data_IF_623075232252
#
_entry.id   IF_623075232252
#
_cell.length_a   1.000
_cell.length_b   1.000
_cell.length_c   1.000
_cell.angle_alpha   90.00
_cell.angle_beta   90.00
_cell.angle_gamma   90.00
#
_symmetry.space_group_name_H-M   'P 1'
#
loop_
_entity.id
_entity.type
_entity.pdbx_description
1 polymer ?
#
# COMPACT_ATOMS: atom_id res chain seq x y z
N UNK A 1 -16.31 11.51 -41.68
CA UNK A 1 -15.50 12.24 -40.17
C UNK A 1 -14.50 11.21 -40.67
N UNK A 2 -13.34 12.29 -40.97
CA UNK A 2 -12.24 11.18 -41.03
C UNK A 2 -11.28 10.57 -39.99
N UNK A 3 -11.48 9.13 -39.04
CA UNK A 3 -10.50 9.18 -37.53
C UNK A 3 -9.24 8.57 -37.95
N UNK A 4 -8.57 9.13 -37.22
CA UNK A 4 -7.29 8.92 -37.06
C UNK A 4 -6.73 8.76 -35.59
N UNK A 5 -6.14 7.46 -36.10
CA UNK A 5 -5.78 6.95 -34.03
C UNK A 5 -3.96 7.04 -34.16
N UNK A 6 -3.33 8.06 -33.26
CA UNK A 6 -2.05 7.21 -33.16
C UNK A 6 -1.63 6.34 -31.92
N UNK A 7 -0.58 5.86 -32.67
CA UNK A 7 0.20 4.69 -31.77
C UNK A 7 1.12 5.37 -31.39
N UNK A 8 1.82 4.72 -30.40
CA UNK A 8 3.38 5.34 -29.58
C UNK A 8 3.81 4.19 -29.72
N UNK A 9 5.58 4.54 -29.32
CA UNK A 9 6.10 3.42 -28.58
C UNK A 9 6.09 2.97 -27.58
N UNK A 10 5.64 1.46 -27.87
CA UNK A 10 5.33 1.34 -26.19
C UNK A 10 6.61 1.07 -25.22
N UNK A 11 6.06 1.23 -23.98
CA UNK A 11 7.19 0.57 -22.98
C UNK A 11 7.22 -0.81 -22.44
N UNK A 12 7.84 -1.70 -23.08
CA UNK A 12 8.48 -3.05 -23.13
C UNK A 12 8.74 -3.06 -21.23
N UNK A 13 10.00 -2.67 -21.53
CA UNK A 13 10.23 -2.56 -20.01
C UNK A 13 10.54 -1.22 -18.84
N UNK A 14 10.75 -1.38 -17.47
CA UNK A 14 10.70 -0.15 -16.88
C UNK A 14 11.76 0.69 -16.97
N UNK A 15 12.83 0.07 -17.39
CA UNK A 15 14.22 1.31 -17.97
C UNK A 15 14.71 1.26 -19.49
N UNK A 16 13.69 1.21 -20.25
CA UNK A 16 13.72 1.32 -21.52
C UNK A 16 13.63 2.47 -21.72
N UNK A 17 14.50 3.33 -22.71
CA UNK A 17 14.56 4.67 -23.11
C UNK A 17 14.41 5.12 -24.56
N UNK A 18 14.66 3.94 -25.23
CA UNK A 18 14.26 4.04 -26.34
C UNK A 18 14.24 2.96 -27.44
N UNK A 19 13.25 2.41 -28.55
CA UNK A 19 13.51 1.22 -29.61
C UNK A 19 13.69 1.62 -30.96
N UNK A 20 14.75 0.79 -31.32
CA UNK A 20 14.61 0.74 -32.99
C UNK A 20 13.87 -0.09 -33.59
N UNK A 21 13.32 0.67 -34.82
CA UNK A 21 12.67 -0.05 -35.82
C UNK A 21 13.42 -0.56 -36.23
N UNK A 22 12.75 -2.38 -36.34
CA UNK A 22 13.77 -3.53 -37.10
C UNK A 22 13.60 -3.70 -38.74
N UNK A 23 11.39 -3.45 -38.75
CA UNK A 23 10.96 -3.71 -39.53
C UNK A 23 9.63 -3.03 -39.35
N UNK A 24 9.15 -2.78 -40.60
CA UNK A 24 8.06 -2.57 -41.30
C UNK A 24 7.51 -3.82 -41.83
N UNK A 25 6.23 -4.14 -41.50
CA UNK A 25 5.21 -5.56 -42.08
C UNK A 25 4.70 -4.83 -43.28
N UNK A 26 4.11 -3.60 -43.21
CA UNK A 26 3.03 -3.05 -44.05
C UNK A 26 3.34 -1.65 -44.62
N UNK A 27 3.77 -1.31 -46.28
CA UNK A 27 3.82 -0.13 -46.89
C UNK A 27 2.71 0.97 -46.44
N UNK A 28 3.28 1.98 -46.42
CA UNK A 28 2.20 3.13 -46.56
C UNK A 28 0.83 3.06 -47.39
N UNK A 29 -0.44 3.36 -46.44
CA UNK A 29 -1.39 3.17 -46.93
C UNK A 29 -2.37 1.64 -47.02
N UNK A 30 -1.64 1.02 -46.54
CA UNK A 30 -2.19 -0.55 -46.53
C UNK A 30 -3.03 -0.89 -45.78
N UNK A 31 -4.11 -1.59 -45.62
CA UNK A 31 -5.07 -1.79 -45.12
C UNK A 31 -4.68 -2.63 -44.07
N UNK A 32 -4.58 -2.76 -42.22
CA UNK A 32 -4.35 -3.73 -41.82
C UNK A 32 -5.49 -4.02 -40.34
N UNK A 33 -5.79 -5.17 -40.13
CA UNK A 33 -6.76 -6.11 -39.00
C UNK A 33 -6.26 -5.44 -37.83
N UNK A 34 -7.07 -4.72 -36.71
CA UNK A 34 -6.84 -5.00 -35.47
C UNK A 34 -6.40 -6.73 -35.17
N UNK A 35 -4.72 -6.18 -34.35
CA UNK A 35 -4.03 -7.30 -33.59
C UNK A 35 -3.21 -7.83 -34.94
N UNK A 36 -3.07 -7.57 -35.76
CA UNK A 36 -2.21 -7.68 -37.21
C UNK A 36 -0.83 -7.15 -36.91
N UNK A 37 0.32 -7.47 -37.33
CA UNK A 37 1.91 -6.79 -36.54
C UNK A 37 1.96 -6.34 -37.59
N UNK A 38 2.11 -5.12 -37.67
CA UNK A 38 2.54 -3.75 -38.17
C UNK A 38 4.45 -3.34 -37.96
N UNK A 39 4.97 -3.40 -37.05
CA UNK A 39 6.47 -3.52 -36.83
C UNK A 39 6.92 -4.45 -35.68
N UNK A 40 8.52 -4.52 -36.19
CA UNK A 40 9.08 -5.08 -35.03
C UNK A 40 10.01 -3.79 -34.25
N UNK A 41 10.23 -4.21 -33.09
CA UNK A 41 11.35 -3.26 -32.20
C UNK A 41 11.97 -3.99 -31.64
N UNK A 42 13.20 -3.17 -31.98
CA UNK A 42 14.02 -3.84 -30.68
C UNK A 42 14.49 -2.85 -29.72
N UNK A 43 14.99 -3.24 -28.60
CA UNK A 43 15.57 -2.57 -27.48
C UNK A 43 16.80 -3.39 -26.46
N UNK A 44 17.75 -2.44 -25.97
CA UNK A 44 19.04 -3.14 -25.00
C UNK A 44 18.92 -4.38 -24.71
N UNK A 45 17.46 -5.05 -24.60
CA UNK A 45 16.96 -6.52 -23.72
C UNK A 45 16.63 -7.12 -24.63
N UNK A 46 15.48 -7.19 -25.85
CA UNK A 46 14.57 -7.65 -26.61
C UNK A 46 14.22 -7.46 -27.75
N UNK A 47 13.63 -8.17 -28.63
CA UNK A 47 12.75 -7.47 -29.83
C UNK A 47 11.17 -8.46 -29.38
N UNK A 48 10.54 -7.01 -30.03
CA UNK A 48 9.38 -7.51 -29.83
C UNK A 48 8.64 -7.10 -31.09
N UNK A 49 7.32 -7.24 -31.22
CA UNK A 49 5.80 -7.21 -32.22
C UNK A 49 5.01 -6.31 -31.51
N UNK A 50 4.95 -5.02 -32.83
CA UNK A 50 4.10 -4.01 -32.32
C UNK A 50 2.82 -4.68 -33.12
N UNK A 51 1.40 -4.35 -32.57
CA UNK A 51 0.17 -4.65 -33.46
C UNK A 51 -0.73 -3.77 -33.35
N UNK A 52 -1.39 -3.92 -34.61
CA UNK A 52 -2.46 -2.42 -34.92
C UNK A 52 -3.35 -2.42 -33.58
N UNK A 53 -3.91 -1.55 -33.47
CA UNK A 53 -4.49 -1.03 -32.24
C UNK A 53 -6.09 -1.21 -32.93
N UNK A 54 -6.18 -0.77 -33.93
CA UNK A 54 -7.36 -0.86 -34.78
C UNK A 54 -7.65 -1.06 -36.06
N UNK A 55 -8.29 -1.55 -36.62
CA UNK A 55 -8.42 -1.97 -38.23
C UNK A 55 -8.73 -0.34 -39.20
N UNK A 56 -7.68 -0.26 -40.08
CA UNK A 56 -7.73 0.69 -41.17
C UNK A 56 -6.52 0.78 -41.60
N UNK A 57 -6.16 2.09 -42.46
CA UNK A 57 -4.79 2.24 -43.58
C UNK A 57 -3.72 3.06 -42.44
N UNK A 58 -2.78 2.18 -42.71
CA UNK A 58 -1.67 2.20 -41.88
C UNK A 58 -0.76 3.62 -42.44
N UNK A 59 -0.25 3.90 -41.79
CA UNK A 59 0.70 5.52 -41.87
C UNK A 59 1.91 5.66 -41.67
N UNK A 60 3.19 4.60 -41.69
CA UNK A 60 4.47 4.62 -40.77
C UNK A 60 4.73 6.33 -40.79
N UNK A 61 5.50 6.66 -39.63
CA UNK A 61 5.81 7.69 -39.44
C UNK A 61 7.07 8.18 -39.36
N UNK A 62 8.14 6.97 -39.21
CA UNK A 62 9.53 7.02 -39.03
C UNK A 62 10.19 5.48 -40.43
N UNK A 63 11.40 5.51 -40.92
CA UNK A 63 11.76 4.73 -41.68
C UNK A 63 12.74 3.73 -40.60
N UNK A 64 12.68 2.72 -41.70
CA UNK A 64 13.42 1.17 -41.03
C UNK A 64 14.85 1.51 -40.25
N UNK A 65 15.51 1.18 -39.32
CA UNK A 65 16.65 1.38 -38.41
C UNK A 65 16.37 3.13 -37.80
N UNK A 66 15.45 3.89 -37.63
CA UNK A 66 15.14 4.50 -37.01
C UNK A 66 15.32 4.35 -35.27
N UNK A 67 16.28 4.86 -34.19
CA UNK A 67 15.97 4.75 -32.35
C UNK A 67 15.53 6.39 -32.08
N UNK A 68 14.10 5.83 -31.54
CA UNK A 68 12.60 6.63 -31.13
C UNK A 68 13.10 6.11 -29.48
N UNK A 69 12.88 7.64 -28.95
CA UNK A 69 12.60 7.40 -27.61
C UNK A 69 11.55 6.72 -27.26
N UNK A 70 11.25 6.26 -26.38
CA UNK A 70 9.73 5.23 -25.32
C UNK A 70 8.62 6.57 -25.95
N UNK A 71 7.19 6.34 -25.99
CA UNK A 71 6.14 6.95 -26.06
C UNK A 71 6.39 8.44 -27.47
N UNK A 72 7.42 8.00 -28.56
CA UNK A 72 7.15 9.05 -29.38
C UNK A 72 6.31 8.18 -30.23
N UNK A 73 5.58 9.23 -30.98
CA UNK A 73 4.39 8.49 -32.20
C UNK A 73 5.15 7.87 -32.83
N UNK A 74 4.51 6.40 -33.21
CA UNK A 74 5.31 5.84 -33.77
C UNK A 74 4.46 5.52 -35.15
N UNK A 75 3.66 5.33 -35.50
CA UNK A 75 2.09 4.98 -36.66
C UNK A 75 0.98 5.78 -37.01
N UNK A 76 0.09 6.06 -37.77
CA UNK A 76 -1.06 6.35 -37.53
C UNK A 76 -1.79 5.48 -38.09
N UNK A 77 -3.25 5.22 -37.75
CA UNK A 77 -4.28 3.99 -38.58
C UNK A 77 -5.14 5.22 -38.96
N UNK A 78 -5.33 5.57 -40.19
CA UNK A 78 -6.82 6.60 -40.64
C UNK A 78 -7.72 5.49 -40.95
N UNK A 79 -8.89 5.83 -40.36
CA UNK A 79 -10.15 5.45 -41.56
C UNK A 79 -10.64 5.64 -42.97
N UNK A 80 -9.98 6.46 -43.35
CA UNK A 80 -10.11 6.78 -44.70
C UNK A 80 -8.60 6.56 -45.89
N UNK A 81 -9.41 5.68 -47.08
CA UNK A 81 -8.51 5.19 -47.87
C UNK A 81 -7.78 5.76 -48.45
N UNK A 82 -8.00 7.15 -49.24
CA UNK A 82 -7.50 8.53 -49.76
C UNK A 82 -6.36 9.58 -48.82
N UNK A 83 -6.44 8.95 -47.73
CA UNK A 83 -5.73 10.03 -46.95
C UNK A 83 -4.03 9.61 -47.45
N UNK A 84 -3.36 10.87 -47.56
CA UNK A 84 -2.18 10.85 -48.00
C UNK A 84 -1.30 11.24 -46.99
N UNK A 85 -0.11 10.76 -46.94
CA UNK A 85 1.03 10.74 -46.08
C UNK A 85 1.52 11.99 -45.78
N UNK A 86 1.67 13.14 -46.82
CA UNK A 86 1.28 14.42 -45.84
C UNK A 86 0.13 15.09 -45.18
N UNK A 87 -0.99 14.83 -45.36
CA UNK A 87 -1.93 15.02 -44.55
C UNK A 87 -2.11 14.56 -42.96
N UNK A 88 -1.54 13.13 -43.07
CA UNK A 88 -1.29 12.09 -41.91
C UNK A 88 -0.22 13.56 -41.10
N UNK A 89 1.02 13.25 -41.75
CA UNK A 89 1.84 13.94 -41.03
C UNK A 89 1.44 15.41 -40.54
N UNK A 90 0.83 15.97 -41.37
CA UNK A 90 0.76 17.33 -41.02
C UNK A 90 -0.78 17.59 -39.91
N UNK A 91 -1.43 16.68 -39.71
CA UNK A 91 -2.27 16.13 -38.39
C UNK A 91 -1.40 15.74 -37.24
N UNK A 92 -0.46 15.22 -37.51
CA UNK A 92 0.42 15.00 -35.78
C UNK A 92 0.96 15.88 -36.08
N UNK A 93 1.92 16.68 -36.81
CA UNK A 93 2.33 18.38 -36.68
C UNK A 93 1.23 19.32 -35.59
N UNK A 94 0.26 19.09 -36.28
CA UNK A 94 -0.57 20.14 -35.70
C UNK A 94 -1.61 19.92 -34.03
N UNK A 95 -1.40 18.43 -34.28
CA UNK A 95 -1.90 17.78 -33.08
C UNK A 95 -1.04 17.76 -31.34
N UNK A 96 0.37 17.98 -32.29
CA UNK A 96 1.96 18.22 -31.32
C UNK A 96 1.96 19.77 -30.90
N UNK A 97 1.52 20.65 -32.05
CA UNK A 97 1.40 22.01 -31.89
C UNK A 97 0.20 22.62 -30.98
N UNK A 98 -0.93 21.91 -30.37
CA UNK A 98 -1.66 22.41 -29.49
C UNK A 98 -1.05 22.42 -28.28
N UNK A 99 0.43 22.52 -27.84
CA UNK A 99 0.72 22.59 -26.92
C UNK A 99 2.02 23.18 -26.43
N UNK A 100 2.07 24.09 -26.50
CA UNK A 100 3.23 25.21 -26.39
C UNK A 100 3.27 26.56 -26.09
N UNK A 101 2.73 27.24 -25.22
CA UNK A 101 2.94 28.20 -24.51
C UNK A 101 3.45 28.02 -22.51
N UNK A 102 5.03 27.83 -22.71
CA UNK A 102 5.58 28.65 -21.67
C UNK A 102 6.77 27.89 -21.68
N UNK A 103 7.85 27.97 -22.18
CA UNK A 103 9.45 27.93 -21.79
C UNK A 103 9.96 26.89 -22.10
N UNK A 104 11.26 26.66 -22.68
CA UNK A 104 11.96 25.06 -22.19
C UNK A 104 11.60 24.28 -20.96
N UNK A 105 11.34 22.80 -21.51
CA UNK A 105 11.02 21.84 -19.93
C UNK A 105 12.08 21.83 -18.83
N UNK A 106 11.77 22.05 -17.45
CA UNK A 106 12.96 21.80 -16.49
C UNK A 106 13.02 20.24 -16.97
N UNK A 107 14.56 20.50 -16.45
CA UNK A 107 15.44 19.15 -16.76
C UNK A 107 15.07 18.17 -16.29
N UNK A 108 14.72 16.57 -16.58
CA UNK A 108 14.13 15.50 -15.58
C UNK A 108 14.83 15.44 -14.31
N UNK A 109 16.17 15.59 -14.15
CA UNK A 109 16.60 15.99 -12.41
C UNK A 109 16.15 16.83 -11.78
N UNK A 110 15.96 18.44 -12.58
CA UNK A 110 15.21 19.46 -11.65
C UNK A 110 13.57 19.25 -11.49
N UNK A 111 13.06 18.68 -12.42
CA UNK A 111 11.58 17.92 -11.86
C UNK A 111 11.16 17.27 -10.68
N UNK A 112 12.50 16.03 -10.85
CA UNK A 112 12.39 14.88 -9.82
C UNK A 112 12.88 15.56 -8.17
N UNK A 113 14.06 16.08 -8.34
CA UNK A 113 14.46 17.16 -6.96
C UNK A 113 13.30 18.23 -6.55
N UNK A 114 12.34 19.02 -7.77
CA UNK A 114 11.27 19.76 -7.37
C UNK A 114 10.39 18.78 -6.80
N UNK A 115 9.99 17.88 -7.73
CA UNK A 115 8.80 16.74 -6.96
C UNK A 115 9.41 16.50 -5.29
N UNK A 116 10.49 16.05 -4.77
CA UNK A 116 10.98 15.75 -3.71
C UNK A 116 10.88 16.21 -2.76
N UNK A 117 10.93 17.76 -2.93
CA UNK A 117 10.86 18.78 -2.09
C UNK A 117 9.50 19.29 -2.18
N UNK A 118 8.36 19.11 -2.89
CA UNK A 118 7.12 19.68 -3.45
C UNK A 118 7.60 21.52 -3.68
N UNK A 119 8.33 21.58 -4.30
CA UNK A 119 8.66 23.14 -4.73
C UNK A 119 7.93 23.06 -6.19
N UNK A 120 6.83 24.09 -6.38
CA UNK A 120 6.74 24.42 -7.88
C UNK A 120 7.66 25.34 -8.80
N UNK A 121 8.30 24.37 -9.96
CA UNK A 121 9.07 24.92 -10.81
C UNK A 121 9.56 26.15 -11.25
N UNK A 122 7.69 26.51 -11.12
CA UNK A 122 7.35 27.93 -12.04
C UNK A 122 8.20 29.36 -11.28
N UNK A 123 8.42 28.64 -9.87
CA UNK A 123 9.06 29.51 -8.46
C UNK A 123 10.81 29.50 -9.30
N UNK A 124 10.66 28.45 -9.81
CA UNK A 124 12.51 28.65 -9.12
C UNK A 124 12.77 29.36 -10.38
N UNK A 125 13.65 30.82 -10.21
CA UNK A 125 14.53 31.31 -11.06
C UNK A 125 15.56 30.32 -12.00
N UNK A 126 15.40 30.16 -13.27
CA UNK A 126 16.65 29.78 -14.09
C UNK A 126 17.50 30.46 -14.45
N UNK A 127 18.83 30.31 -14.45
CA UNK A 127 20.20 30.78 -14.66
C UNK A 127 20.09 30.50 -15.64
N UNK A 128 19.43 30.07 -16.88
CA UNK A 128 19.57 29.95 -18.06
C UNK A 128 18.36 29.30 -19.18
N UNK A 129 18.21 28.78 -20.05
CA UNK A 129 17.01 28.43 -21.11
C UNK A 129 16.31 27.65 -20.60
N UNK A 130 16.33 27.14 -19.74
CA UNK A 130 15.37 26.00 -18.50
C UNK A 130 15.82 25.77 -17.37
N UNK A 131 15.07 25.76 -16.56
CA UNK A 131 15.23 25.19 -15.15
C UNK A 131 16.20 23.98 -14.90
N UNK A 132 17.47 24.38 -14.01
CA UNK A 132 18.21 22.94 -14.23
C UNK A 132 18.26 22.76 -12.02
N UNK A 133 18.74 21.20 -12.19
CA UNK A 133 18.99 20.87 -11.21
C UNK A 133 19.59 21.81 -10.33
N UNK A 134 20.88 22.44 -10.32
CA UNK A 134 21.49 23.25 -9.92
C UNK A 134 20.55 24.64 -8.94
N UNK A 135 19.33 25.25 -10.14
CA UNK A 135 19.09 26.36 -10.00
C UNK A 135 17.72 25.90 -9.08
N UNK A 136 17.30 24.47 -8.59
CA UNK A 136 15.85 24.04 -7.89
C UNK A 136 17.15 24.06 -6.22
N UNK A 137 18.50 22.95 -6.28
CA UNK A 137 18.85 23.37 -4.90
C UNK A 137 19.39 24.67 -4.24
N UNK A 138 19.83 25.91 -5.31
CA UNK A 138 19.73 27.73 -5.28
C UNK A 138 19.21 28.00 -4.77
N UNK A 139 17.62 27.65 -5.51
CA UNK A 139 16.20 27.97 -4.27
C UNK A 139 16.36 27.30 -3.05
N UNK A 140 16.37 25.71 -2.71
CA UNK A 140 16.25 25.67 -1.33
C UNK A 140 17.39 26.12 -0.59
N UNK A 141 18.70 26.24 -0.78
CA UNK A 141 19.24 26.38 -0.08
C UNK A 141 18.98 28.22 0.77
N UNK A 142 18.48 29.18 -0.22
CA UNK A 142 17.82 30.12 0.20
C UNK A 142 16.41 30.64 0.74
N UNK A 143 15.61 29.42 0.99
CA UNK A 143 14.65 29.11 1.88
C UNK A 143 15.36 28.49 3.45
N UNK A 144 16.19 28.16 2.97
CA UNK A 144 16.92 27.66 4.49
C UNK A 144 17.39 28.19 5.21
N UNK A 145 17.23 29.81 5.61
CA UNK A 145 18.06 30.80 6.53
C UNK A 145 17.05 30.91 7.47
N UNK A 146 17.44 31.00 8.88
CA UNK A 146 16.51 31.34 9.58
C UNK A 146 16.17 32.50 10.22
N UNK A 147 14.91 32.66 9.78
CA UNK A 147 13.80 33.91 10.40
C UNK A 147 12.23 33.51 10.08
N UNK A 148 11.61 32.85 10.30
CA UNK A 148 9.97 33.04 10.87
C UNK A 148 9.62 31.86 11.51
N UNK A 149 9.47 31.54 12.89
CA UNK A 149 9.24 30.79 13.96
C UNK A 149 7.60 31.69 13.91
N UNK A 150 6.47 30.35 14.17
CA UNK A 150 4.87 30.77 14.27
C UNK A 150 3.94 31.49 13.15
N UNK A 151 3.49 30.14 12.23
CA UNK A 151 2.56 29.75 12.25
C UNK A 151 2.16 28.25 11.10
N UNK A 152 1.50 27.72 11.69
CA UNK A 152 1.33 26.46 11.19
C UNK A 152 1.13 25.09 11.52
N UNK A 153 0.31 25.41 13.01
CA UNK A 153 0.14 24.04 13.57
C UNK A 153 -1.46 23.71 12.84
N UNK A 154 -1.75 22.56 12.26
CA UNK A 154 -3.00 22.33 11.67
C UNK A 154 -3.02 21.99 10.09
N UNK A 155 -1.64 21.40 9.70
CA UNK A 155 -1.91 21.42 8.33
C UNK A 155 -1.08 20.03 7.52
N UNK A 156 -0.16 19.50 8.46
CA UNK A 156 0.80 18.05 8.22
C UNK A 156 0.66 16.76 8.79
N UNK A 157 -0.63 16.14 8.35
CA UNK A 157 -0.91 14.97 8.55
C UNK A 157 0.20 13.99 7.47
N UNK A 158 1.17 13.51 7.43
CA UNK A 158 1.69 12.43 6.05
C UNK A 158 0.72 11.99 5.46
N UNK A 159 0.52 11.62 4.64
CA UNK A 159 -0.62 10.88 3.75
C UNK A 159 0.94 9.95 3.14
N UNK A 160 0.90 8.49 3.05
CA UNK A 160 1.34 7.43 2.87
C UNK A 160 2.75 7.13 2.96
N UNK A 161 3.11 6.72 4.10
CA UNK A 161 3.99 5.24 4.48
C UNK A 161 4.54 5.33 6.23
N UNK A 162 3.04 4.36 6.26
CA UNK A 162 3.42 3.55 7.73
C UNK A 162 4.36 2.51 7.54
N UNK A 163 5.99 3.13 7.38
CA UNK A 163 6.98 2.12 7.94
C UNK A 163 7.27 2.52 9.15
N UNK A 164 6.27 1.63 10.14
CA UNK A 164 6.87 1.69 11.43
C UNK A 164 7.83 2.04 12.35
N UNK A 165 9.26 2.07 11.64
CA UNK A 165 10.31 2.88 12.20
C UNK A 165 10.51 4.04 11.84
N UNK A 166 10.40 4.85 11.02
CA UNK A 166 10.35 6.03 10.37
C UNK A 166 9.95 7.18 11.02
N UNK A 167 8.88 7.57 12.38
CA UNK A 167 8.41 8.46 12.08
C UNK A 167 9.28 8.74 14.13
N UNK A 168 9.88 8.00 14.44
CA UNK A 168 10.43 8.43 15.79
C UNK A 168 11.72 8.12 16.30
N UNK A 169 12.09 9.68 16.80
CA UNK A 169 13.30 9.90 16.89
C UNK A 169 13.68 8.69 18.17
N UNK A 170 14.60 8.23 18.07
CA UNK A 170 15.42 6.89 18.61
C UNK A 170 15.66 7.44 20.51
N UNK A 171 15.00 9.00 21.02
CA UNK A 171 15.32 9.58 22.14
C UNK A 171 14.04 9.46 23.09
N UNK A 172 12.58 8.76 22.48
CA UNK A 172 11.71 8.86 22.73
C UNK A 172 10.96 7.27 22.16
N UNK A 173 10.38 6.40 23.76
CA UNK A 173 9.45 6.20 23.32
C UNK A 173 8.12 5.77 23.30
N UNK A 174 7.39 5.92 22.13
CA UNK A 174 5.87 5.94 22.16
C UNK A 174 5.01 5.33 23.30
N UNK A 175 3.93 6.16 24.16
CA UNK A 175 3.78 5.71 24.94
C UNK A 175 1.89 5.21 24.77
N UNK A 176 1.90 4.08 24.73
CA UNK A 176 0.89 3.25 24.56
C UNK A 176 -0.44 3.09 25.53
N UNK A 177 -1.04 3.48 25.41
CA UNK A 177 -2.69 3.31 26.42
C UNK A 177 -3.38 2.14 25.92
N UNK A 178 -3.22 1.32 26.66
CA UNK A 178 -4.37 0.13 26.20
C UNK A 178 -5.56 -0.08 26.69
N UNK A 179 -6.51 -0.10 25.58
CA UNK A 179 -7.66 -0.41 25.99
C UNK A 179 -8.19 -1.81 26.39
N UNK A 180 -8.98 -2.06 27.49
CA UNK A 180 -9.21 -3.63 27.85
C UNK A 180 -8.11 -4.23 28.61
N UNK A 181 -8.31 -4.88 30.18
CA UNK A 181 -7.55 -5.34 31.13
C UNK A 181 -7.53 -6.92 31.35
N UNK A 182 -8.13 -7.58 30.04
CA UNK A 182 -8.43 -8.69 30.28
C UNK A 182 -7.38 -9.74 30.04
N UNK A 183 -7.27 -10.95 29.83
CA UNK A 183 -6.26 -12.22 29.11
C UNK A 183 -5.52 -11.22 27.58
N UNK A 184 -6.17 -10.72 26.97
CA UNK A 184 -5.94 -9.70 26.02
C UNK A 184 -4.67 -9.05 26.22
N UNK A 185 -5.03 -8.11 27.07
CA UNK A 185 -3.86 -7.26 27.54
C UNK A 185 -2.15 -8.03 27.58
N UNK A 186 -2.22 -8.77 28.41
CA UNK A 186 -1.64 -9.72 29.06
C UNK A 186 0.02 -9.86 27.61
N UNK A 187 -0.79 -10.63 26.88
CA UNK A 187 0.26 -10.25 25.21
C UNK A 187 0.49 -9.28 24.56
N UNK A 188 -0.25 -8.24 24.36
CA UNK A 188 0.13 -6.64 24.22
C UNK A 188 1.32 -5.90 25.12
N UNK A 189 1.01 -6.11 26.82
CA UNK A 189 2.21 -6.14 27.49
C UNK A 189 3.42 -6.95 27.41
N UNK A 190 3.49 -7.98 27.24
CA UNK A 190 4.90 -8.88 26.53
C UNK A 190 5.40 -8.14 25.52
N UNK A 191 4.61 -7.89 24.86
CA UNK A 191 5.24 -7.46 23.31
C UNK A 191 5.95 -6.06 23.84
N UNK A 192 5.11 -5.24 24.53
CA UNK A 192 5.79 -4.27 24.66
C UNK A 192 6.47 -3.46 25.56
N UNK A 193 6.98 -4.85 26.64
CA UNK A 193 7.99 -5.18 27.15
C UNK A 193 9.32 -5.44 26.67
N UNK A 194 9.36 -5.51 25.42
CA UNK A 194 10.31 -6.12 24.80
C UNK A 194 10.95 -5.10 23.71
N UNK A 195 9.60 -3.93 23.72
CA UNK A 195 9.93 -2.80 22.67
C UNK A 195 11.40 -2.11 23.23
N UNK A 196 11.83 -1.86 22.27
CA UNK A 196 12.65 -0.50 22.19
C UNK A 196 12.09 0.88 21.94
N UNK A 197 11.40 1.33 21.08
CA UNK A 197 10.39 2.35 20.75
C UNK A 197 8.84 2.36 21.40
N UNK A 198 8.66 1.95 22.01
CA UNK A 198 6.84 1.97 22.21
C UNK A 198 7.18 1.07 24.05
N UNK A 199 6.26 1.34 24.75
CA UNK A 199 5.95 1.37 26.34
C UNK A 199 4.46 1.32 26.73
N UNK A 200 4.28 0.77 27.68
CA UNK A 200 2.68 0.55 28.35
C UNK A 200 2.51 1.54 28.79
N UNK A 201 1.90 2.52 29.66
CA UNK A 201 1.50 3.51 30.48
C UNK A 201 0.50 3.24 31.39
N UNK A 202 -0.44 2.52 30.83
CA UNK A 202 -1.88 2.13 31.76
C UNK A 202 -2.74 1.47 30.96
N UNK A 203 -3.95 1.28 31.86
CA UNK A 203 -4.92 0.13 31.34
C UNK A 203 -6.07 0.80 31.54
N UNK A 204 -7.05 1.08 30.43
CA UNK A 204 -8.79 1.59 30.63
C UNK A 204 -9.55 0.16 30.56
N UNK A 205 -10.83 -0.10 31.91
CA UNK A 205 -11.49 -1.07 31.77
C UNK A 205 -13.08 -1.06 32.33
N UNK A 206 -14.02 -0.94 31.47
CA UNK A 206 -15.15 -1.05 32.28
C UNK A 206 -15.67 -1.48 33.50
N UNK A 207 -15.06 -2.56 33.46
CA UNK A 207 -15.53 -3.41 34.43
C UNK A 207 -14.90 -2.57 36.02
N UNK A 208 -15.81 -2.44 36.91
CA UNK A 208 -15.42 -1.68 38.15
C UNK A 208 -14.89 -2.14 38.74
N UNK A 209 -15.07 -3.41 38.75
CA UNK A 209 -14.07 -4.35 40.25
C UNK A 209 -12.69 -4.54 39.62
N UNK A 210 -12.27 -4.06 38.59
CA UNK A 210 -10.55 -3.81 37.96
C UNK A 210 -10.00 -2.31 38.67
N UNK A 211 -10.99 -1.29 38.82
CA UNK A 211 -10.41 -0.43 39.52
C UNK A 211 -9.15 -0.16 40.53
N UNK A 212 -8.53 0.69 40.32
CA UNK A 212 -7.45 0.48 40.98
C UNK A 212 -6.60 -0.54 40.95
N UNK A 213 -6.54 -1.74 40.03
CA UNK A 213 -5.64 -2.80 40.36
C UNK A 213 -4.80 -3.02 39.13
N UNK A 214 -3.78 -3.62 38.69
CA UNK A 214 -2.62 -3.39 38.37
C UNK A 214 -3.10 -4.66 37.23
N UNK A 215 -2.59 -4.78 35.82
CA UNK A 215 -2.33 -6.00 34.96
C UNK A 215 -0.71 -6.02 34.84
N UNK A 216 -0.29 -7.40 35.32
CA UNK A 216 1.23 -7.35 35.01
C UNK A 216 1.91 -5.88 35.41
N UNK A 217 1.67 -5.31 36.36
CA UNK A 217 2.49 -4.20 37.37
C UNK A 217 2.16 -2.61 36.39
N UNK A 218 1.33 -2.56 35.46
CA UNK A 218 0.75 -1.56 34.87
C UNK A 218 -0.52 -1.22 35.56
N UNK A 219 -0.85 0.44 36.06
CA UNK A 219 -2.20 0.47 36.50
C UNK A 219 -3.18 0.58 35.60
N UNK A 220 -4.56 0.12 36.03
CA UNK A 220 -6.15 0.31 35.75
C UNK A 220 -6.62 1.86 35.67
N UNK A 221 -6.44 2.61 35.02
CA UNK A 221 -6.46 4.13 35.45
C UNK A 221 -8.02 4.52 35.42
N UNK A 222 -8.98 3.36 34.92
CA UNK A 222 -10.53 3.78 35.41
C UNK A 222 -10.76 3.40 33.81
N UNK A 223 -12.35 3.65 33.69
CA UNK A 223 -13.25 3.15 32.43
C UNK A 223 -12.81 3.78 31.58
N UNK A 224 -13.30 3.26 30.27
CA UNK A 224 -13.36 3.36 28.49
C UNK A 224 -13.98 4.36 28.33
N UNK A 225 -14.39 5.01 29.36
CA UNK A 225 -15.90 6.56 29.65
C UNK A 225 -14.58 8.04 28.22
N UNK A 226 -15.67 8.29 28.05
CA UNK A 226 -15.21 9.51 27.19
C UNK A 226 -14.44 11.02 27.68
N UNK A 227 -14.81 10.69 29.13
CA UNK A 227 -14.73 12.19 29.89
C UNK A 227 -13.23 11.30 30.50
N UNK A 228 -12.66 9.93 30.70
CA UNK A 228 -11.40 9.71 31.41
C UNK A 228 -10.65 9.68 30.19
N UNK A 229 -11.20 9.58 29.04
CA UNK A 229 -9.98 9.25 27.39
C UNK A 229 -9.58 10.73 27.45
N UNK A 230 -10.69 11.81 27.60
CA UNK A 230 -10.11 13.22 27.38
C UNK A 230 -9.42 13.57 27.76
N UNK A 231 -9.91 13.53 29.38
CA UNK A 231 -8.37 14.02 30.43
C UNK A 231 -7.20 13.53 30.24
N UNK A 232 -6.92 11.98 29.75
CA UNK A 232 -5.81 11.74 29.96
C UNK A 232 -5.08 12.17 28.17
N UNK A 233 -5.91 12.19 27.67
CA UNK A 233 -5.32 12.65 25.69
C UNK A 233 -5.35 14.74 26.08
N UNK A 234 -5.95 15.11 26.62
CA UNK A 234 -5.57 16.35 26.87
C UNK A 234 -4.13 16.65 27.39
N UNK A 235 -4.10 15.85 28.78
CA UNK A 235 -2.61 15.65 29.88
C UNK A 235 -1.70 15.21 28.98
N UNK A 236 -1.35 14.76 27.96
CA UNK A 236 -0.58 13.87 27.00
C UNK A 236 -0.45 13.23 27.41
N UNK A 237 -0.90 12.29 28.11
CA UNK A 237 -0.48 11.06 29.10
C UNK A 237 0.00 9.60 28.40
N UNK A 238 -0.09 9.81 27.05
CA UNK A 238 -0.51 8.55 26.02
C UNK A 238 0.21 9.45 25.10
N UNK A 239 0.37 8.91 23.76
CA UNK A 239 0.87 9.10 22.42
C UNK A 239 0.14 8.29 21.42
N UNK A 240 -0.23 6.99 22.04
CA UNK A 240 -1.42 6.37 21.03
C UNK A 240 -2.13 5.24 21.48
N UNK A 241 -3.20 4.61 21.31
CA UNK A 241 -4.28 3.88 22.38
C UNK A 241 -4.33 2.24 20.86
N UNK A 242 -4.12 1.06 21.99
CA UNK A 242 -3.98 -0.35 21.47
C UNK A 242 -5.78 -0.69 22.03
N UNK A 243 -6.15 -1.33 21.34
CA UNK A 243 -7.56 -2.00 22.32
C UNK A 243 -7.07 -3.74 21.97
N UNK A 244 -6.94 -4.77 23.52
CA UNK A 244 -7.00 -5.68 23.38
C UNK A 244 -7.95 -6.78 23.16
N UNK A 245 -8.95 -6.18 22.66
CA UNK A 245 -10.18 -6.96 23.05
C UNK A 245 -10.05 -8.10 21.42
N UNK A 246 -9.84 -9.68 21.94
CA UNK A 246 -9.12 -10.39 20.28
C UNK A 246 -10.42 -11.35 20.47
N UNK A 247 -11.74 -11.51 21.50
CA UNK A 247 -12.41 -12.26 21.00
C UNK A 247 -13.87 -12.13 20.90
N UNK A 248 -14.24 -10.68 20.77
CA UNK A 248 -15.00 -10.12 19.92
C UNK A 248 -15.01 -8.77 19.02
N UNK A 249 -14.60 -9.32 17.87
CA UNK A 249 -14.43 -8.18 16.86
C UNK A 249 -15.07 -6.86 16.21
N UNK A 250 -16.85 -7.30 16.62
CA UNK A 250 -17.53 -6.13 16.24
C UNK A 250 -17.24 -4.91 17.65
N UNK A 251 -17.16 -5.58 18.62
CA UNK A 251 -17.28 -4.55 19.90
C UNK A 251 -15.46 -4.09 19.92
N UNK A 252 -14.46 -4.45 19.24
CA UNK A 252 -13.04 -3.97 19.20
C UNK A 252 -12.85 -3.06 18.27
N UNK A 253 -13.66 -3.06 16.84
CA UNK A 253 -14.38 -2.40 16.22
C UNK A 253 -15.11 -0.60 16.51
N UNK A 254 -15.91 -0.97 17.28
CA UNK A 254 -16.72 0.28 18.12
C UNK A 254 -15.72 1.02 18.67
N UNK A 255 -14.59 0.15 19.53
CA UNK A 255 -14.04 1.33 20.51
C UNK A 255 -12.69 1.83 19.51
N UNK A 256 -12.20 1.01 18.52
CA UNK A 256 -11.36 1.60 18.02
C UNK A 256 -12.38 2.78 16.99
N UNK A 257 -13.14 2.73 16.33
CA UNK A 257 -13.55 3.51 15.86
C UNK A 257 -14.42 5.09 16.25
N UNK A 258 -14.70 4.81 17.91
CA UNK A 258 -14.56 6.13 19.21
C UNK A 258 -13.38 6.61 19.27
N UNK A 259 -12.11 6.40 19.29
CA UNK A 259 -10.62 6.54 19.35
C UNK A 259 -10.58 7.61 18.45
N UNK A 260 -10.47 6.64 17.23
CA UNK A 260 -10.50 7.79 15.65
C UNK A 260 -11.37 8.88 16.15
N UNK A 261 -12.77 8.95 16.38
CA UNK A 261 -13.82 10.30 16.22
C UNK A 261 -12.67 11.17 17.50
N UNK A 262 -12.31 10.99 18.20
CA UNK A 262 -11.93 11.44 19.26
C UNK A 262 -10.56 11.83 19.14
N UNK A 263 -10.15 11.69 17.66
CA UNK A 263 -8.52 11.93 17.32
C UNK A 263 -7.43 11.49 18.08
N UNK A 264 -7.48 10.05 18.43
CA UNK A 264 -7.05 9.53 19.23
C UNK A 264 -5.99 8.26 17.90
N UNK A 265 -4.73 8.59 17.69
CA UNK A 265 -3.95 7.32 16.79
C UNK A 265 -4.20 6.19 17.78
N UNK A 266 -4.19 4.94 16.57
CA UNK A 266 -3.93 3.65 16.80
C UNK A 266 -2.48 3.40 16.81
N UNK A 267 -2.10 2.40 18.07
CA UNK A 267 -0.73 2.20 17.91
C UNK A 267 -0.90 0.60 16.76
N UNK A 268 0.36 0.14 16.34
CA UNK A 268 0.56 -1.24 16.06
C UNK A 268 1.54 -1.72 17.21
N UNK A 269 1.25 -2.36 17.78
CA UNK A 269 2.30 -3.11 18.49
C UNK A 269 2.00 -4.72 17.73
N UNK A 270 4.01 -4.28 17.89
CA UNK A 270 4.65 -5.57 16.51
C UNK A 270 5.36 -5.81 17.63
N UNK A 271 5.82 -7.21 18.12
CA UNK A 271 6.29 -8.05 18.78
C UNK A 271 8.18 -7.72 17.88
N UNK A 272 9.08 -7.60 18.76
CA UNK A 272 9.86 -7.44 18.15
C UNK A 272 10.68 -8.96 17.46
N UNK A 273 9.97 -9.95 17.71
CA UNK A 273 10.20 -11.69 16.84
C UNK A 273 9.50 -11.58 15.56
N UNK A 274 8.81 -10.48 15.59
CA UNK A 274 7.82 -10.44 14.07
C UNK A 274 8.63 -10.34 13.50
N UNK A 275 8.41 -10.83 11.99
CA UNK A 275 8.73 -10.76 10.52
C UNK A 275 7.96 -9.71 10.04
N UNK A 276 8.59 -8.63 9.45
CA UNK A 276 7.37 -7.44 8.46
C UNK A 276 8.50 -7.59 7.24
N UNK A 277 7.96 -8.03 6.15
CA UNK A 277 8.91 -8.27 4.69
C UNK A 277 8.88 -7.01 4.24
N UNK A 278 9.84 -7.04 3.21
CA UNK A 278 10.15 -5.72 2.07
C UNK A 278 8.51 -5.47 1.43
N UNK A 279 8.55 -4.08 1.62
CA UNK A 279 7.33 -3.77 0.72
C UNK A 279 6.00 -4.10 1.30
N UNK A 280 5.64 -4.60 2.72
CA UNK A 280 4.84 -5.19 3.03
C UNK A 280 3.87 -3.68 3.59
N UNK A 281 2.62 -3.14 3.71
CA UNK A 281 1.89 -2.56 4.32
C UNK A 281 1.40 -2.75 5.25
N UNK A 282 0.97 -1.42 6.37
CA UNK A 282 0.16 -2.08 7.67
C UNK A 282 -0.61 -0.76 7.76
N UNK A 283 -2.34 -1.40 8.20
CA UNK A 283 -2.61 -0.13 8.77
C UNK A 283 -1.89 -0.08 10.17
N UNK A 284 -3.03 0.63 10.80
CA UNK A 284 -3.25 1.12 12.38
C UNK A 284 -3.78 0.03 13.28
N UNK A 285 -3.12 0.11 14.31
CA UNK A 285 -4.07 -0.75 15.54
C UNK A 285 -4.11 -1.79 15.88
N UNK A 286 -2.99 -2.58 15.27
CA UNK A 286 -2.61 -4.06 14.74
C UNK A 286 -1.95 -4.64 16.13
N UNK A 287 -2.18 -5.52 16.40
CA UNK A 287 -1.70 -6.17 17.14
C UNK A 287 -0.82 -7.41 16.51
N UNK A 288 0.54 -7.66 16.68
CA UNK A 288 1.02 -8.77 15.86
C UNK A 288 2.19 -9.50 17.27
N UNK A 289 1.86 -10.76 17.16
CA UNK A 289 2.63 -11.27 18.13
C UNK A 289 3.68 -11.94 18.05
N UNK A 290 4.45 -12.78 19.19
CA UNK A 290 5.96 -13.21 18.07
C UNK A 290 6.01 -14.36 17.33
N UNK A 291 6.88 -13.96 17.03
CA UNK A 291 6.92 -15.16 15.42
C UNK A 291 5.95 -15.16 14.18
N UNK A 292 4.98 -14.23 14.47
CA UNK A 292 3.89 -13.70 13.33
C UNK A 292 5.34 -13.19 12.11
N UNK A 293 4.73 -13.65 10.78
CA UNK A 293 5.39 -12.97 9.49
C UNK A 293 4.38 -12.40 9.08
N UNK A 294 4.65 -11.10 9.12
CA UNK A 294 4.11 -10.26 7.15
C UNK A 294 4.84 -10.54 6.25
N UNK A 295 4.79 -11.24 5.41
CA UNK A 295 5.79 -11.45 3.91
C UNK A 295 5.85 -10.55 2.71
N UNK A 296 6.70 -10.52 2.11
CA UNK A 296 6.79 -9.51 0.90
C UNK A 296 5.42 -9.26 0.47
N UNK A 297 5.55 -7.65 0.24
CA UNK A 297 4.40 -7.30 -0.79
C UNK A 297 3.51 -7.61 -0.11
N UNK A 298 2.81 -8.01 1.26
CA UNK A 298 1.26 -7.72 1.32
C UNK A 298 0.55 -7.05 2.34
N UNK A 299 -0.59 -7.08 2.36
CA UNK A 299 -1.00 -5.56 2.66
C UNK A 299 -2.21 -5.74 3.62
N UNK A 300 -1.93 -5.24 5.05
CA UNK A 300 -2.68 -5.45 6.56
C UNK A 300 -3.92 -4.08 6.75
N UNK A 301 -5.12 -4.38 6.62
CA UNK A 301 -5.83 -3.14 7.14
C UNK A 301 -5.18 -2.93 8.50
N UNK A 302 -6.55 -2.53 9.70
CA UNK A 302 -6.55 -1.55 10.36
C UNK A 302 -7.11 -2.76 11.39
N UNK A 303 -6.12 -2.73 12.49
CA UNK A 303 -7.41 -3.35 13.61
C UNK A 303 -7.33 -4.89 13.92
N UNK A 304 -6.27 -5.49 13.20
CA UNK A 304 -5.70 -6.80 13.07
C UNK A 304 -5.38 -7.26 14.51
N UNK A 305 -5.76 -8.60 14.97
CA UNK A 305 -5.01 -8.85 15.79
C UNK A 305 -4.26 -10.65 15.42
N UNK A 306 -3.02 -10.59 15.14
CA UNK A 306 -2.48 -11.74 15.03
C UNK A 306 -1.65 -12.61 15.89
N UNK A 307 -2.06 -13.59 16.59
CA UNK A 307 -1.71 -14.44 17.65
C UNK A 307 -0.05 -15.07 17.09
N UNK A 308 0.42 -15.42 18.18
CA UNK A 308 1.90 -16.07 17.70
C UNK A 308 2.02 -17.22 16.52
N UNK A 309 2.76 -16.78 15.84
CA UNK A 309 3.13 -18.16 14.96
C UNK A 309 1.69 -17.71 13.67
N UNK A 310 1.05 -16.67 13.48
CA UNK A 310 0.10 -16.28 12.08
C UNK A 310 1.25 -16.15 10.97
N UNK A 311 1.13 -16.65 9.70
CA UNK A 311 2.23 -16.25 8.81
C UNK A 311 1.34 -15.19 7.76
N UNK A 312 1.05 -14.31 6.51
CA UNK A 312 0.49 -13.74 6.12
C UNK A 312 1.41 -13.77 5.07
N UNK A 313 1.51 -14.89 4.01
CA UNK A 313 2.83 -15.07 3.13
C UNK A 313 2.42 -13.61 1.57
N UNK A 314 3.12 -14.02 1.07
CA UNK A 314 3.33 -12.97 0.21
C UNK A 314 2.58 -12.10 -1.29
N UNK A 315 2.20 -11.14 -1.16
CA UNK A 315 1.05 -10.73 -2.36
C UNK A 315 -0.50 -11.01 -1.53
N UNK A 316 -0.29 -11.56 -0.15
CA UNK A 316 -2.24 -11.56 0.28
C UNK A 316 -2.32 -10.23 1.12
N UNK A 317 -3.47 -9.60 0.50
CA UNK A 317 -4.22 -9.20 1.46
C UNK A 317 -5.22 -9.19 2.73
N UNK A 318 -4.61 -8.77 3.72
CA UNK A 318 -5.80 -8.61 4.87
C UNK A 318 -6.95 -7.50 5.56
N UNK A 319 -7.95 -7.34 5.19
CA UNK A 319 -8.56 -6.40 5.62
C UNK A 319 -8.56 -6.27 7.29
N UNK A 320 -9.99 -5.26 7.81
CA UNK A 320 -10.04 -4.97 8.57
C UNK A 320 -10.67 -5.40 9.88
N UNK A 321 -10.14 -5.14 11.35
CA UNK A 321 -10.60 -5.87 12.09
C UNK A 321 -11.28 -7.42 12.66
N UNK A 322 -9.87 -8.12 12.00
CA UNK A 322 -9.90 -9.85 12.01
C UNK A 322 -9.01 -9.84 13.31
N UNK A 323 -9.49 -11.40 13.75
CA UNK A 323 -8.79 -12.39 14.69
C UNK A 323 -8.14 -13.54 14.42
N UNK A 324 -6.96 -14.11 14.37
CA UNK A 324 -6.60 -14.83 14.07
C UNK A 324 -5.98 -15.67 15.58
N UNK A 325 -6.49 -17.09 16.08
CA UNK A 325 -5.57 -17.64 16.65
C UNK A 325 -4.05 -17.65 16.49
N UNK A 326 -3.87 -18.44 17.01
CA UNK A 326 -2.31 -18.89 16.94
C UNK A 326 -1.93 -20.16 16.00
N UNK A 327 -1.22 -19.92 15.33
CA UNK A 327 -0.32 -20.71 13.88
C UNK A 327 -1.47 -20.75 12.70
N UNK A 328 -2.05 -19.93 12.47
CA UNK A 328 -2.78 -19.42 11.14
C UNK A 328 -2.26 -19.41 10.23
N UNK A 329 -1.89 -20.01 9.21
CA UNK A 329 -1.16 -20.03 8.14
C UNK A 329 -1.87 -19.59 6.55
N UNK A 330 -1.61 -18.79 6.18
CA UNK A 330 -1.99 -18.05 4.54
C UNK A 330 -0.66 -18.62 3.73
N UNK A 331 -0.78 -19.29 2.24
CA UNK A 331 0.11 -19.05 1.13
C UNK A 331 -0.07 -17.84 0.35
N UNK A 332 0.34 -17.57 -0.99
CA UNK A 332 0.85 -16.48 -1.35
C UNK A 332 -0.80 -16.16 -1.85
N UNK A 333 -0.95 -14.98 -2.30
CA UNK A 333 -1.80 -14.03 -2.92
C UNK A 333 -3.03 -14.71 -2.29
N UNK A 334 -3.72 -14.80 -0.75
CA UNK A 334 -4.62 -14.81 -0.04
C UNK A 334 -5.58 -13.82 -0.20
N UNK A 335 -6.95 -13.79 -0.25
CA UNK A 335 -7.49 -12.41 0.25
C UNK A 335 -8.66 -12.60 1.13
N UNK A 336 -8.60 -12.01 2.34
CA UNK A 336 -9.52 -12.20 3.37
C UNK A 336 -9.83 -10.86 3.65
N UNK A 337 -10.95 -10.51 3.64
CA UNK A 337 -11.90 -9.46 3.94
C UNK A 337 -11.93 -8.76 5.47
N UNK A 338 -12.99 -8.09 6.04
CA UNK A 338 -13.34 -7.50 7.52
C UNK A 338 -13.76 -8.86 8.47
N UNK A 339 -13.42 -8.51 9.63
CA UNK A 339 -14.47 -8.85 10.53
C UNK A 339 -14.25 -10.35 10.36
N UNK A 340 -13.26 -11.30 10.18
CA UNK A 340 -13.01 -12.78 10.18
C UNK A 340 -12.34 -12.94 11.13
N UNK A 341 -12.66 -14.26 11.86
CA UNK A 341 -12.33 -14.94 12.76
C UNK A 341 -11.75 -16.57 12.56
N UNK A 342 -10.39 -16.36 12.68
CA UNK A 342 -9.63 -17.53 12.61
C UNK A 342 -9.42 -18.51 13.76
N UNK A 343 -9.83 -19.69 14.21
CA UNK A 343 -9.45 -20.31 15.22
C UNK A 343 -7.57 -20.90 14.78
N UNK A 344 -7.17 -21.94 15.76
CA UNK A 344 -5.81 -22.25 16.13
C UNK A 344 -5.75 -23.24 14.76
N UNK A 345 -4.21 -23.11 14.20
CA UNK A 345 -4.28 -23.73 13.06
C UNK A 345 -4.80 -23.81 12.55
N UNK A 346 -5.02 -22.61 11.39
CA UNK A 346 -5.97 -22.96 10.08
C UNK A 346 -4.78 -22.47 8.93
N UNK A 347 -4.89 -23.19 7.81
CA UNK A 347 -4.21 -23.03 7.10
C UNK A 347 -5.04 -22.90 5.66
N UNK A 348 -4.24 -21.93 4.78
CA UNK A 348 -5.17 -21.45 3.36
C UNK A 348 -4.46 -21.91 2.42
N UNK A 349 -5.10 -22.11 1.30
CA UNK A 349 -4.46 -22.55 -0.06
C UNK A 349 -3.98 -21.25 -0.68
N UNK A 350 -3.48 -21.49 -1.47
CA UNK A 350 -3.01 -19.81 -2.02
C UNK A 350 -4.47 -19.23 -2.83
N UNK A 351 -4.81 -18.32 -3.70
CA UNK A 351 -5.38 -17.41 -4.57
C UNK A 351 -7.29 -17.58 -4.03
N UNK A 352 -7.03 -18.11 -2.62
CA UNK A 352 -8.45 -18.30 -1.66
C UNK A 352 -8.98 -16.95 -1.41
N UNK A 353 -10.14 -16.41 -1.52
CA UNK A 353 -10.96 -15.34 -0.92
C UNK A 353 -12.02 -15.70 0.23
N UNK A 354 -11.88 -14.86 1.23
CA UNK A 354 -12.46 -15.35 2.59
C UNK A 354 -13.12 -13.90 2.72
N UNK A 355 -14.61 -14.29 2.85
CA UNK A 355 -15.51 -13.05 2.89
C UNK A 355 -15.74 -12.83 3.91
N UNK A 356 -16.20 -11.59 4.51
CA UNK A 356 -16.33 -10.43 5.70
C UNK A 356 -17.05 -11.39 6.76
N UNK A 357 -16.49 -11.28 7.91
CA UNK A 357 -17.54 -12.16 8.95
C UNK A 357 -17.71 -13.25 9.48
N UNK A 358 -17.00 -14.03 8.03
CA UNK A 358 -16.64 -15.38 8.36
C UNK A 358 -15.80 -16.13 9.70
N UNK A 359 -16.29 -17.02 10.27
CA UNK A 359 -15.77 -17.67 11.52
C UNK A 359 -15.47 -19.52 10.91
N UNK A 360 -13.64 -19.43 10.79
CA UNK A 360 -12.90 -20.87 10.32
C UNK A 360 -12.61 -21.20 11.70
N UNK A 361 -13.22 -22.54 12.05
CA UNK A 361 -13.03 -22.89 13.13
C UNK A 361 -11.34 -23.30 13.59
N UNK A 362 -10.95 -23.91 14.33
CA UNK A 362 -9.25 -24.07 14.83
C UNK A 362 -9.37 -26.00 14.28
N UNK A 363 -8.43 -26.05 13.55
CA UNK A 363 -7.84 -27.13 12.37
C UNK A 363 -7.77 -27.12 11.03
N UNK A 364 -8.70 -26.43 10.41
CA UNK A 364 -9.44 -26.15 8.83
C UNK A 364 -8.22 -25.79 8.02
N UNK A 365 -8.69 -26.59 6.90
CA UNK A 365 -7.73 -26.17 6.02
C UNK A 365 -8.74 -25.41 4.98
N UNK A 366 -8.08 -24.64 4.54
CA UNK A 366 -9.51 -24.15 3.44
C UNK A 366 -8.36 -24.10 2.04
N UNK A 367 -9.51 -24.73 1.15
CA UNK A 367 -9.15 -25.06 -0.62
C UNK A 367 -9.87 -24.58 -1.37
N UNK A 368 -10.59 -23.51 -0.64
CA UNK A 368 -11.95 -22.98 -1.34
C UNK A 368 -12.37 -21.99 -1.10
N UNK A 369 -12.89 -20.67 -2.07
CA UNK A 369 -12.90 -19.81 -1.76
C UNK A 369 -14.48 -19.73 -0.44
N UNK A 370 -14.61 -18.85 0.67
CA UNK A 370 -15.36 -18.74 1.55
C UNK A 370 -16.17 -17.40 1.63
N UNK A 371 -17.70 -17.53 0.96
CA UNK A 371 -18.39 -16.78 0.95
C UNK A 371 -18.40 -15.60 2.48
N UNK A 372 -19.44 -14.61 2.24
CA UNK A 372 -19.10 -13.93 3.57
C UNK A 372 -20.35 -14.25 4.45
N UNK A 373 -20.18 -14.11 5.92
CA UNK A 373 -21.05 -14.18 6.86
C UNK A 373 -21.30 -15.95 6.81
N UNK A 374 -20.08 -16.67 6.81
CA UNK A 374 -20.03 -18.25 6.31
C UNK A 374 -19.13 -18.87 7.78
N UNK A 375 -19.55 -19.79 8.88
CA UNK A 375 -18.78 -20.73 9.82
C UNK A 375 -18.93 -22.45 8.71
N UNK A 376 -17.06 -21.87 8.97
CA UNK A 376 -16.69 -23.36 8.49
C UNK A 376 -16.09 -24.22 9.62
N UNK A 377 -16.60 -25.28 9.32
CA UNK A 377 -16.44 -26.03 10.89
C UNK A 377 -15.42 -27.29 10.60
N UNK A 378 -14.31 -27.78 11.07
CA UNK A 378 -13.46 -28.68 11.44
C UNK A 378 -14.37 -30.02 11.09
N UNK A 379 -14.02 -30.74 10.11
CA UNK A 379 -14.83 -31.95 9.96
C UNK A 379 -14.04 -33.51 10.66
N UNK A 380 -13.36 -33.16 12.21
CA UNK A 380 -12.51 -34.02 12.26
C UNK A 380 -12.62 -33.82 13.98
N UNK A 381 -13.68 -34.89 14.34
CA UNK A 381 -13.68 -35.02 15.50
C UNK A 381 -12.69 -35.91 16.24
N UNK A 382 -12.23 -35.75 16.87
CA UNK A 382 -11.15 -36.67 17.27
C UNK A 382 -11.71 -38.06 18.06
N UNK A 383 -11.52 -39.04 17.39
CA UNK A 383 -11.86 -40.63 17.73
C UNK A 383 -10.76 -40.82 18.86
N UNK A 384 -11.43 -40.56 20.00
CA UNK A 384 -9.88 -41.17 20.96
C UNK A 384 -11.16 -42.49 21.33
N UNK A 385 -9.31 -43.54 21.79
CA UNK A 385 -9.20 -44.87 22.11
C UNK A 385 -8.55 -45.00 23.38
N UNK A 386 -9.60 -44.97 24.71
CA UNK A 386 -7.74 -45.17 25.69
C UNK A 386 -6.46 -46.40 25.57
N UNK A 387 -5.77 -46.04 25.57
CA UNK A 387 -4.22 -46.96 25.77
C UNK A 387 -4.56 -47.98 26.21
N UNK A 388 -4.68 -49.31 25.79
CA UNK A 388 -4.65 -50.46 26.63
C UNK A 388 -3.41 -50.27 28.01
N UNK A 389 -4.14 -50.67 28.94
CA UNK A 389 -3.76 -50.82 30.78
C UNK A 389 -2.38 -51.71 30.77
N UNK A 390 -1.25 -51.01 30.64
CA UNK A 390 0.40 -51.51 30.40
C UNK A 390 0.63 -52.05 31.99
#
# INVERSE_FOLDING_TARGET
MVVRTITNIPQANANDQSAIITSWQHSTGSKVNKGEVVCTLENTKSVFDVYAEEEGYLYPLHNDGESLPVGAALYVISSDKDDTEKAVRDWVNASANTSSSTGAPPTKKAIILAKRHNIDLSLVPSGGARVSEKDVQAYLAKQSSPSSRKKAAIANLPRGADTVLDSYKSDHKQNVLIIGAGNGAVQILDALRQSDTQQAVGLLDDDPDLSDKTVMGLPILGGCDSQTLASLWEKKSFDAAIVSISTNNAFRKLICERLKEAGIPLANVIHPRAYIGMNAKLGSGNVILAFCQIAACAEIGDDNFLSAYVSIEHHSKLGNHNSFGPGVLTSSSVQIADQCKFGTGVFIEPWISIGSKSVIASGCTITQDVSENTIVKSTNAPSSKPLPKQ
#
